data_IF_002903000486
#
_entry.id   IF_002903000486
#
_cell.length_a   1.000
_cell.length_b   1.000
_cell.length_c   1.000
_cell.angle_alpha   90.00
_cell.angle_beta   90.00
_cell.angle_gamma   90.00
#
_symmetry.space_group_name_H-M   'P 1'
#
loop_
_entity.id
_entity.type
_entity.pdbx_description
1 polymer ?
#
# COMPACT_ATOMS: atom_id res chain seq x y z
N UNK A 1 -26.95 -8.35 -2.68
CA UNK A 1 -27.19 -8.45 -1.36
C UNK A 1 -25.56 -8.38 -0.47
N UNK A 2 -24.60 -9.01 -1.31
CA UNK A 2 -23.00 -8.76 -0.91
C UNK A 2 -22.83 -7.18 -0.51
N UNK A 3 -23.18 -6.62 -1.83
CA UNK A 3 -22.76 -4.90 -2.17
C UNK A 3 -23.54 -4.19 -1.38
N UNK A 4 -25.00 -4.25 -0.62
CA UNK A 4 -25.59 -3.93 0.26
C UNK A 4 -25.26 -3.93 1.37
N UNK A 5 -25.27 -5.49 2.07
CA UNK A 5 -24.11 -5.94 3.43
C UNK A 5 -23.17 -4.60 3.74
N UNK A 6 -22.43 -4.13 2.48
CA UNK A 6 -20.82 -3.63 2.93
C UNK A 6 -21.48 -2.20 3.29
N UNK A 7 -22.72 -1.81 2.42
CA UNK A 7 -22.65 -0.49 2.68
C UNK A 7 -23.51 -0.36 4.13
N UNK A 8 -24.36 -0.74 4.24
CA UNK A 8 -25.27 -1.09 5.60
C UNK A 8 -24.01 -1.31 6.75
N UNK A 9 -22.81 -2.07 6.82
CA UNK A 9 -21.92 -1.93 8.00
C UNK A 9 -20.62 -0.41 8.25
N UNK A 10 -21.26 0.09 7.07
CA UNK A 10 -20.41 1.24 6.53
C UNK A 10 -21.14 2.15 7.00
N UNK A 11 -22.12 2.22 7.46
CA UNK A 11 -23.38 3.27 7.62
C UNK A 11 -23.78 3.15 9.08
N UNK A 12 -23.06 1.74 9.47
CA UNK A 12 -23.83 1.22 10.66
C UNK A 12 -22.06 2.37 11.26
N UNK A 13 -21.38 2.12 11.03
CA UNK A 13 -19.94 2.31 11.24
C UNK A 13 -20.00 3.85 12.06
N UNK A 14 -20.46 4.44 10.69
CA UNK A 14 -20.83 6.11 10.77
C UNK A 14 -21.79 6.57 11.82
N UNK A 15 -22.68 6.00 12.09
CA UNK A 15 -23.42 6.18 13.00
C UNK A 15 -23.64 5.74 14.48
N UNK A 16 -23.05 4.80 14.85
CA UNK A 16 -22.27 3.65 15.99
C UNK A 16 -20.91 3.99 16.79
N UNK A 17 -19.63 4.64 16.01
CA UNK A 17 -18.87 5.05 16.31
C UNK A 17 -18.72 6.27 17.03
N UNK A 18 -17.77 7.09 17.84
CA UNK A 18 -17.70 7.66 18.34
C UNK A 18 -17.34 9.07 17.22
N UNK A 19 -16.42 8.99 16.60
CA UNK A 19 -15.71 9.06 15.65
C UNK A 19 -16.95 9.73 14.22
N UNK A 20 -17.55 8.70 13.87
CA UNK A 20 -19.03 8.48 12.68
C UNK A 20 -18.87 9.75 12.18
N UNK A 21 -19.67 10.71 12.88
CA UNK A 21 -20.35 12.14 12.80
C UNK A 21 -19.09 13.36 12.43
N UNK A 22 -17.38 12.93 13.01
CA UNK A 22 -16.99 13.94 12.86
C UNK A 22 -15.99 13.86 11.46
N UNK A 23 -16.08 12.58 10.69
CA UNK A 23 -15.68 12.08 10.14
C UNK A 23 -16.26 12.94 8.35
N UNK A 24 -15.51 13.97 7.61
CA UNK A 24 -16.20 14.39 6.75
C UNK A 24 -17.08 13.37 5.28
N UNK A 25 -17.24 14.23 5.00
CA UNK A 25 -18.26 13.34 3.54
C UNK A 25 -17.09 12.45 2.40
N UNK A 26 -15.59 13.36 2.03
CA UNK A 26 -14.96 13.28 1.45
C UNK A 26 -13.75 12.21 1.85
N UNK A 27 -13.49 12.09 3.12
CA UNK A 27 -13.21 11.25 3.77
C UNK A 27 -13.70 9.91 4.31
N UNK A 28 -14.94 9.65 4.32
CA UNK A 28 -16.20 8.53 4.13
C UNK A 28 -16.34 8.10 2.85
N UNK A 29 -16.39 8.51 2.05
CA UNK A 29 -16.82 8.18 1.16
C UNK A 29 -15.24 7.40 -0.29
N UNK A 30 -14.42 8.44 -0.05
CA UNK A 30 -13.72 7.52 -0.53
C UNK A 30 -12.57 6.81 0.10
N UNK A 31 -12.44 7.08 1.44
CA UNK A 31 -11.54 6.24 2.62
C UNK A 31 -12.44 4.51 3.18
N UNK A 32 -13.51 4.88 3.73
CA UNK A 32 -14.39 4.30 4.68
C UNK A 32 -15.31 3.54 3.62
N UNK A 33 -16.28 3.87 2.78
CA UNK A 33 -17.04 3.18 2.39
C UNK A 33 -16.48 2.02 0.76
N UNK A 34 -15.21 2.85 -0.11
CA UNK A 34 -15.22 1.48 -0.87
C UNK A 34 -14.30 0.06 -0.30
N UNK A 35 -15.20 -0.66 -1.04
CA UNK A 35 -15.13 -2.45 -0.75
C UNK A 35 -13.86 -2.81 -1.54
N UNK A 36 -12.87 -2.00 -2.19
CA UNK A 36 -11.65 -2.57 -2.40
C UNK A 36 -10.65 -1.34 -1.75
N UNK A 37 -9.32 -1.95 -1.42
CA UNK A 37 -8.35 -1.19 -1.00
C UNK A 37 -7.03 -1.29 -2.12
N UNK A 38 -6.46 -2.46 -2.88
CA UNK A 38 -5.98 -2.93 -3.95
C UNK A 38 -6.67 -3.71 -4.94
N UNK A 39 -5.93 -4.98 -4.93
CA UNK A 39 -6.30 -5.73 -6.01
C UNK A 39 -6.85 -7.13 -5.62
N UNK A 40 -6.93 -7.32 -4.23
CA UNK A 40 -7.41 -8.34 -3.64
C UNK A 40 -8.86 -8.83 -3.98
N UNK A 41 -8.80 -10.06 -3.66
CA UNK A 41 -10.19 -10.15 -4.06
C UNK A 41 -11.72 -9.88 -2.71
N UNK A 42 -12.61 -9.87 -3.62
CA UNK A 42 -14.02 -9.46 -2.22
C UNK A 42 -14.06 -10.58 -1.41
N UNK A 43 -14.49 -10.28 0.38
CA UNK A 43 -15.07 -10.92 1.19
C UNK A 43 -15.77 -10.57 1.50
N UNK A 44 -16.53 -11.10 2.81
CA UNK A 44 -16.98 -10.21 3.94
C UNK A 44 -16.80 -9.71 4.72
N UNK A 45 -15.28 -9.53 4.93
CA UNK A 45 -14.50 -8.59 6.01
C UNK A 45 -15.27 -7.61 6.86
N UNK A 46 -15.52 -6.78 6.04
CA UNK A 46 -16.23 -5.49 6.55
C UNK A 46 -17.08 -5.84 8.01
N UNK A 47 -18.16 -6.45 7.61
CA UNK A 47 -18.93 -7.41 8.60
C UNK A 47 -18.10 -8.29 9.65
N UNK A 48 -17.74 -9.48 9.25
CA UNK A 48 -16.49 -9.95 10.34
C UNK A 48 -15.55 -8.88 11.06
N UNK A 49 -15.06 -7.73 10.47
CA UNK A 49 -14.27 -7.31 11.46
C UNK A 49 -14.97 -6.51 12.41
N UNK A 50 -16.47 -5.78 11.62
CA UNK A 50 -16.69 -4.74 12.73
C UNK A 50 -17.29 -5.35 13.49
N UNK A 51 -17.90 -6.42 13.74
CA UNK A 51 -18.45 -7.48 15.01
C UNK A 51 -17.02 -7.47 16.05
N UNK A 52 -16.11 -8.11 15.50
CA UNK A 52 -14.91 -8.25 16.32
C UNK A 52 -14.53 -6.76 16.86
N UNK A 53 -14.43 -5.84 16.43
CA UNK A 53 -13.71 -4.30 16.58
C UNK A 53 -14.97 -3.31 17.56
N UNK A 54 -16.18 -3.44 16.96
CA UNK A 54 -16.60 -2.50 17.51
C UNK A 54 -16.75 -2.22 19.17
N UNK A 55 -16.77 -3.26 19.96
CA UNK A 55 -16.97 -3.49 21.37
C UNK A 55 -15.25 -3.28 21.78
N UNK A 56 -13.85 -3.23 20.82
CA UNK A 56 -12.90 -2.77 21.43
C UNK A 56 -12.68 -1.75 21.51
N UNK A 57 -13.10 -0.95 20.56
CA UNK A 57 -12.59 0.81 20.06
C UNK A 57 -13.55 1.74 20.24
N UNK A 58 -15.19 1.54 20.55
CA UNK A 58 -16.21 2.15 20.71
C UNK A 58 -15.21 2.99 22.26
N UNK A 59 -14.96 3.09 23.05
CA UNK A 59 -14.50 3.79 24.03
C UNK A 59 -13.32 4.74 24.19
N UNK A 60 -12.60 4.41 23.09
CA UNK A 60 -11.37 4.80 23.05
C UNK A 60 -11.35 6.02 22.06
N UNK A 61 -10.32 7.13 21.82
CA UNK A 61 -9.96 8.30 21.22
C UNK A 61 -9.94 7.60 19.93
N UNK A 62 -10.28 8.66 18.92
CA UNK A 62 -9.71 7.96 17.18
C UNK A 62 -8.63 7.69 17.23
N UNK A 63 -7.52 8.16 17.50
CA UNK A 63 -5.79 8.15 17.79
C UNK A 63 -5.99 6.73 18.07
N UNK A 64 -6.45 6.16 19.53
CA UNK A 64 -6.38 5.16 19.95
C UNK A 64 -6.61 4.10 19.66
N UNK A 65 -8.36 4.15 19.06
CA UNK A 65 -8.67 3.09 18.40
C UNK A 65 -8.03 2.81 16.92
N UNK A 66 -6.91 3.61 16.23
CA UNK A 66 -6.11 2.69 15.14
C UNK A 66 -4.96 2.33 15.70
N UNK A 67 -4.51 2.76 16.70
CA UNK A 67 -3.33 2.22 17.53
C UNK A 67 -4.21 0.69 17.94
N UNK A 68 -4.92 0.53 18.39
CA UNK A 68 -5.62 -0.62 18.83
C UNK A 68 -6.06 -1.67 17.73
N UNK A 69 -6.93 -0.70 17.11
CA UNK A 69 -6.51 -2.00 15.63
C UNK A 69 -5.36 -2.48 14.85
N UNK A 70 -4.46 -1.87 15.15
CA UNK A 70 -3.20 -2.24 14.24
C UNK A 70 -2.72 -3.48 15.53
N UNK A 71 -2.56 -3.31 17.13
CA UNK A 71 -2.44 -4.51 17.74
C UNK A 71 -3.33 -5.86 17.54
N UNK A 72 -4.74 -5.12 16.99
CA UNK A 72 -5.83 -6.84 16.91
C UNK A 72 -5.08 -7.37 15.20
N UNK A 73 -4.86 -6.67 14.45
CA UNK A 73 -4.17 -7.00 13.22
C UNK A 73 -2.74 -7.86 13.17
N UNK A 74 -2.10 -7.35 14.15
CA UNK A 74 -0.92 -8.43 14.68
C UNK A 74 -1.28 -9.61 15.33
N UNK A 75 -2.80 -9.27 16.17
CA UNK A 75 -3.01 -10.44 16.76
C UNK A 75 -3.40 -11.86 15.85
N UNK A 76 -3.07 -11.41 15.02
CA UNK A 76 -3.77 -12.14 13.21
C UNK A 76 -2.85 -12.38 12.28
N UNK A 77 -2.27 -11.48 12.00
CA UNK A 77 -1.19 -11.95 10.86
C UNK A 77 0.16 -11.14 11.02
N UNK A 78 1.36 -12.02 10.75
CA UNK A 78 2.44 -11.58 10.96
C UNK A 78 3.24 -11.45 9.10
N UNK A 79 4.10 -10.49 9.47
CA UNK A 79 4.98 -10.86 7.98
C UNK A 79 5.77 -12.11 7.71
N UNK A 80 5.26 -12.61 6.53
CA UNK A 80 5.70 -13.46 5.91
C UNK A 80 6.40 -13.34 4.04
N UNK A 81 7.61 -13.37 3.59
CA UNK A 81 7.57 -13.15 2.59
C UNK A 81 6.74 -14.29 0.72
N UNK A 82 5.88 -13.54 0.34
CA UNK A 82 5.18 -13.89 -0.77
C UNK A 82 5.22 -13.44 -2.30
N UNK A 83 5.44 -14.09 -2.88
CA UNK A 83 5.13 -14.02 -4.10
C UNK A 83 3.39 -13.73 -4.93
N UNK A 84 2.72 -14.58 -4.39
CA UNK A 84 1.21 -14.85 -4.52
C UNK A 84 0.71 -13.29 -4.77
N UNK A 85 -0.14 -13.41 -5.18
CA UNK A 85 -0.96 -11.78 -5.43
C UNK A 85 -1.94 -11.89 -4.12
N UNK A 86 -2.14 -10.89 -4.24
CA UNK A 86 -2.98 -9.69 -2.68
C UNK A 86 -3.75 -11.11 -2.72
N UNK A 87 -3.88 -11.47 -1.41
CA UNK A 87 -5.28 -12.31 -0.62
C UNK A 87 -6.19 -10.93 -0.32
N UNK A 88 -7.72 -11.73 -0.10
CA UNK A 88 -8.48 -10.93 0.98
C UNK A 88 -7.95 -10.84 2.16
N UNK A 89 -8.79 -10.02 2.67
CA UNK A 89 -8.67 -9.67 4.32
C UNK A 89 -8.83 -11.28 5.23
N UNK A 90 -10.21 -11.42 4.83
CA UNK A 90 -9.91 -12.77 5.47
C UNK A 90 -9.26 -14.15 5.52
N UNK A 91 -8.90 -14.26 3.90
CA UNK A 91 -7.92 -15.14 3.09
C UNK A 91 -6.66 -14.71 4.17
N UNK A 92 -6.17 -13.36 4.68
CA UNK A 92 -5.13 -13.33 5.38
C UNK A 92 -5.31 -13.45 6.80
N UNK A 93 -6.18 -13.41 7.26
CA UNK A 93 -6.64 -13.85 8.66
C UNK A 93 -6.86 -15.82 8.65
N UNK A 94 -7.09 -16.49 8.00
CA UNK A 94 -7.49 -17.71 7.67
C UNK A 94 -5.99 -18.45 7.55
N UNK A 95 -4.97 -17.97 7.00
CA UNK A 95 -3.63 -18.53 6.85
C UNK A 95 -2.57 -17.91 7.57
N UNK A 96 -2.87 -16.47 8.55
CA UNK A 96 -2.19 -15.66 9.91
C UNK A 96 -0.78 -15.65 8.80
N UNK A 97 -1.01 -14.84 8.09
CA UNK A 97 0.51 -14.18 7.51
C UNK A 97 0.12 -13.25 5.88
N UNK A 98 1.11 -12.93 5.57
CA UNK A 98 0.85 -12.45 4.76
C UNK A 98 2.37 -10.99 4.64
N UNK A 99 2.41 -10.68 2.87
CA UNK A 99 3.57 -9.78 2.98
C UNK A 99 3.21 -8.15 3.19
N UNK A 100 4.11 -7.23 2.98
CA UNK A 100 3.70 -6.11 2.94
C UNK A 100 2.26 -5.72 2.71
N UNK A 101 1.96 -5.98 1.25
CA UNK A 101 0.55 -6.00 0.16
C UNK A 101 -0.59 -6.42 1.45
N UNK A 102 -0.34 -7.60 1.41
CA UNK A 102 -1.35 -8.55 2.49
C UNK A 102 -2.01 -7.41 3.72
N UNK A 103 -1.06 -7.30 4.37
CA UNK A 103 -0.59 -6.86 5.72
C UNK A 103 -1.60 -5.51 5.55
N UNK A 104 -1.28 -4.23 4.55
CA UNK A 104 -1.37 -3.05 4.04
C UNK A 104 -2.91 -3.49 4.23
N UNK A 105 -3.74 -4.32 3.17
CA UNK A 105 -4.80 -4.26 2.43
C UNK A 105 -5.33 -4.93 3.86
N UNK A 106 -5.64 -5.88 4.04
CA UNK A 106 -5.89 -6.13 6.35
C UNK A 106 -6.23 -5.41 6.88
N UNK A 107 -4.74 -4.78 7.28
CA UNK A 107 -5.02 -3.07 7.72
C UNK A 107 -6.41 -2.12 7.97
N UNK A 108 -6.27 -1.53 6.45
CA UNK A 108 -6.93 -0.75 5.54
C UNK A 108 -8.11 -1.42 5.96
N UNK A 109 -8.81 -2.90 5.81
CA UNK A 109 -10.27 -3.15 5.87
C UNK A 109 -10.31 -3.09 7.03
N UNK A 110 -9.82 -3.57 8.40
CA UNK A 110 -9.87 -3.63 9.56
C UNK A 110 -10.50 -1.90 10.02
N UNK A 111 -9.88 -1.08 9.34
CA UNK A 111 -9.94 0.58 9.98
C UNK A 111 -11.06 0.45 9.55
N UNK A 112 -11.14 0.29 8.37
CA UNK A 112 -12.41 0.77 7.56
C UNK A 112 -13.59 0.11 8.55
N UNK A 113 -13.77 -0.75 8.77
CA UNK A 113 -14.66 -1.77 9.29
C UNK A 113 -15.62 -1.07 10.69
N UNK A 114 -14.43 -0.32 11.53
CA UNK A 114 -14.86 0.77 12.39
C UNK A 114 -15.28 2.15 12.16
N UNK A 115 -15.24 2.35 10.60
CA UNK A 115 -15.34 3.89 9.82
C UNK A 115 -14.52 4.69 10.34
N UNK A 116 -12.99 3.98 10.35
CA UNK A 116 -11.70 4.98 10.37
C UNK A 116 -11.52 5.42 8.99
N UNK A 117 -11.57 6.52 8.34
CA UNK A 117 -10.86 6.24 7.15
C UNK A 117 -9.28 6.02 7.06
N UNK A 118 -9.02 4.96 6.09
CA UNK A 118 -7.59 4.44 5.81
C UNK A 118 -7.05 4.23 4.70
N UNK A 119 -6.62 3.92 4.00
CA UNK A 119 -5.79 4.17 2.82
C UNK A 119 -4.65 3.56 2.90
N UNK A 120 -4.09 2.35 1.66
CA UNK A 120 -3.02 1.91 1.35
C UNK A 120 -1.83 2.54 1.01
N UNK A 121 -0.94 2.95 1.64
CA UNK A 121 0.23 3.71 0.97
C UNK A 121 1.13 2.58 -0.23
N UNK A 122 1.67 3.06 -0.66
CA UNK A 122 2.66 2.27 -1.61
C UNK A 122 4.11 2.99 -2.08
N UNK A 123 5.65 2.64 -2.08
CA UNK A 123 6.15 3.03 -2.82
C UNK A 123 6.51 1.93 -3.89
N UNK A 124 6.48 2.29 -4.82
CA UNK A 124 6.69 1.17 -5.98
C UNK A 124 8.34 0.59 -5.47
N UNK A 125 9.49 1.59 -5.40
CA UNK A 125 10.64 1.24 -5.57
C UNK A 125 11.28 2.00 -4.59
N UNK A 126 12.11 1.49 -3.52
CA UNK A 126 13.33 2.52 -2.93
C UNK A 126 14.05 3.51 -3.68
N UNK A 127 14.54 4.95 -3.59
CA UNK A 127 15.88 5.38 -4.35
C UNK A 127 17.20 5.08 -3.92
N UNK A 128 17.42 4.61 -2.68
CA UNK A 128 18.26 4.46 -2.00
C UNK A 128 18.69 2.65 -1.65
N UNK A 129 17.78 1.61 -2.01
CA UNK A 129 17.86 -0.04 -2.02
C UNK A 129 17.06 -0.40 -3.05
N UNK A 130 17.32 -1.54 -2.84
CA UNK A 130 16.73 -2.35 -3.50
C UNK A 130 15.19 -2.69 -2.80
N UNK A 131 14.07 -3.20 -3.66
CA UNK A 131 12.44 -3.20 -2.97
C UNK A 131 11.40 -1.81 -2.90
N UNK A 132 10.08 -2.77 -2.74
CA UNK A 132 9.46 -1.68 -2.33
C UNK A 132 9.37 -1.86 -1.20
N UNK A 133 7.88 -1.05 -0.68
CA UNK A 133 7.33 -1.30 0.56
C UNK A 133 5.91 -0.50 0.62
N UNK A 134 4.79 -1.66 1.32
CA UNK A 134 3.49 -0.89 1.57
C UNK A 134 2.87 -1.02 2.75
N UNK A 135 2.28 0.45 3.57
CA UNK A 135 1.56 0.27 4.74
C UNK A 135 0.51 1.32 5.01
N UNK A 136 0.16 1.60 5.96
CA UNK A 136 -1.22 2.39 6.21
C UNK A 136 -0.77 3.69 6.26
N UNK A 137 -1.66 4.97 6.26
CA UNK A 137 -2.29 5.52 6.26
C UNK A 137 -3.95 5.99 7.41
N UNK A 138 -4.03 6.71 8.20
CA UNK A 138 -5.56 6.42 8.51
C UNK A 138 -5.42 7.98 9.11
N UNK A 139 -6.87 7.94 8.72
CA UNK A 139 -6.80 9.64 9.12
C UNK A 139 -7.54 10.02 10.68
N UNK A 140 -6.71 11.13 10.85
CA UNK A 140 -7.13 11.13 12.70
C UNK A 140 -7.16 12.88 12.79
N UNK A 141 -8.23 12.96 12.99
CA UNK A 141 -8.81 14.77 13.73
C UNK A 141 -8.06 16.25 12.48
N UNK A 142 -8.54 14.99 11.14
CA UNK A 142 -8.01 16.64 10.02
C UNK A 142 -7.01 16.32 9.78
N UNK A 143 -5.85 14.81 10.04
CA UNK A 143 -4.39 14.90 9.42
C UNK A 143 -4.76 13.19 8.95
N UNK A 144 -3.96 12.84 8.08
CA UNK A 144 -3.61 11.54 8.19
C UNK A 144 -2.05 10.92 8.36
N UNK A 145 -1.93 10.18 9.35
CA UNK A 145 -0.93 9.68 9.99
C UNK A 145 -1.21 8.04 9.74
N UNK A 146 0.46 7.80 8.99
CA UNK A 146 1.15 6.84 9.15
C UNK A 146 1.24 5.31 10.07
N UNK A 147 0.96 4.21 9.97
CA UNK A 147 1.21 3.20 10.63
C UNK A 147 2.04 1.56 10.02
N UNK A 148 3.27 1.23 10.44
CA UNK A 148 3.23 -0.33 9.92
C UNK A 148 1.81 -1.08 9.97
N UNK A 149 1.83 -1.74 8.85
CA UNK A 149 0.73 -2.54 8.73
C UNK A 149 0.45 -4.15 9.81
N UNK A 150 -0.28 -4.40 10.79
CA UNK A 150 0.29 -5.62 11.62
C UNK A 150 1.43 -5.03 12.35
N UNK A 151 1.95 -4.16 12.38
CA UNK A 151 3.44 -3.91 12.97
C UNK A 151 3.16 -3.03 13.94
N UNK A 152 2.12 -2.91 15.11
CA UNK A 152 2.27 -2.00 16.02
C UNK A 152 2.64 -1.29 16.95
N UNK A 153 3.10 -0.08 16.79
CA UNK A 153 3.93 0.47 17.66
C UNK A 153 3.13 1.52 18.55
N UNK A 154 3.95 2.26 19.85
CA UNK A 154 3.46 2.66 20.62
C UNK A 154 2.26 4.31 20.27
N UNK A 155 2.81 4.40 19.28
CA UNK A 155 2.95 5.96 18.49
C UNK A 155 1.97 6.33 17.35
N UNK A 156 1.42 7.08 16.44
CA UNK A 156 1.19 6.93 14.67
C UNK A 156 2.04 7.46 14.41
N UNK A 157 2.65 7.75 13.38
CA UNK A 157 4.00 8.14 12.37
C UNK A 157 5.09 7.42 13.04
N UNK A 158 5.29 6.39 14.08
CA UNK A 158 6.55 5.56 13.67
C UNK A 158 6.36 4.51 12.93
N UNK A 159 7.25 3.81 12.68
CA UNK A 159 7.77 2.65 11.88
C UNK A 159 9.26 2.40 11.44
N UNK A 160 9.31 0.93 11.30
CA UNK A 160 11.00 0.76 10.83
C UNK A 160 11.26 1.35 9.94
N UNK A 161 10.47 1.78 8.80
CA UNK A 161 10.58 2.82 7.65
C UNK A 161 10.15 3.93 7.87
N UNK A 162 10.69 4.92 8.79
CA UNK A 162 10.46 6.30 9.28
C UNK A 162 12.00 6.75 8.12
N UNK A 163 13.25 5.99 8.35
CA UNK A 163 14.27 6.69 7.64
C UNK A 163 14.05 6.34 6.12
N UNK A 164 13.66 5.46 5.96
CA UNK A 164 13.31 5.06 4.65
C UNK A 164 12.57 5.88 3.65
N UNK A 165 11.78 6.22 4.09
CA UNK A 165 10.30 6.86 3.78
C UNK A 165 10.97 8.12 3.55
N UNK A 166 11.53 9.30 4.93
CA UNK A 166 12.07 10.54 4.40
C UNK A 166 13.10 10.50 3.51
N UNK A 167 13.58 9.34 2.84
CA UNK A 167 14.15 9.58 1.46
C UNK A 167 13.72 9.12 0.46
N UNK A 168 12.12 8.66 0.21
CA UNK A 168 11.45 8.18 -0.24
C UNK A 168 11.23 9.41 -2.31
N UNK A 169 11.46 8.43 -3.61
CA UNK A 169 11.17 9.60 -4.21
C UNK A 169 9.36 9.36 -5.00
N UNK A 170 8.89 8.43 -4.56
CA UNK A 170 7.42 8.04 -5.03
C UNK A 170 6.53 7.73 -4.03
N UNK A 171 5.59 7.94 -3.78
CA UNK A 171 4.78 7.20 -2.43
C UNK A 171 3.09 7.95 -3.15
N UNK A 172 2.40 6.64 -3.31
CA UNK A 172 1.26 7.00 -3.44
C UNK A 172 0.16 5.60 -2.78
N UNK A 173 -1.09 6.25 -3.28
CA UNK A 173 -2.47 5.47 -3.30
C UNK A 173 -3.06 5.28 -4.31
N UNK A 174 -4.16 4.60 -4.34
CA UNK A 174 -5.45 4.17 -5.15
C UNK A 174 -6.61 4.28 -4.56
N UNK A 175 -7.30 5.56 -4.41
CA UNK A 175 -8.40 5.86 -4.40
C UNK A 175 -9.51 5.28 -5.17
N UNK A 176 -10.75 4.28 -4.99
CA UNK A 176 -11.58 3.64 -5.79
C UNK A 176 -12.58 4.74 -6.05
N UNK A 177 -13.08 4.78 -7.48
CA UNK A 177 -14.21 6.01 -7.91
C UNK A 177 -13.35 7.42 -8.33
N UNK A 178 -14.20 8.07 -8.72
CA UNK A 178 -13.93 9.23 -8.90
C UNK A 178 -12.73 10.23 -8.13
N UNK A 179 -12.00 10.76 -7.39
CA UNK A 179 -11.81 11.52 -6.77
C UNK A 179 -11.00 12.76 -7.20
N UNK A 180 -11.16 13.84 -6.46
CA UNK A 180 -11.41 15.20 -6.89
C UNK A 180 -10.50 15.76 -5.68
N UNK A 181 -9.78 15.16 -5.05
CA UNK A 181 -9.30 15.83 -4.01
C UNK A 181 -7.59 16.54 -4.35
N UNK A 182 -7.19 17.06 -3.34
CA UNK A 182 -6.15 18.21 -3.82
C UNK A 182 -5.08 17.48 -4.19
N UNK A 183 -4.64 16.61 -4.37
CA UNK A 183 -3.30 15.86 -4.52
C UNK A 183 -3.34 15.60 -5.56
N UNK A 184 -1.60 15.60 -6.01
CA UNK A 184 -1.31 15.55 -7.83
C UNK A 184 -2.07 13.91 -8.36
N UNK A 185 -2.52 13.95 -9.38
CA UNK A 185 -3.66 12.61 -10.06
C UNK A 185 -2.18 12.33 -10.59
N UNK A 186 -1.63 10.85 -10.40
CA UNK A 186 -0.47 9.88 -11.13
C UNK A 186 -1.25 9.39 -11.95
N UNK A 187 -2.38 8.50 -11.74
CA UNK A 187 -3.08 7.73 -13.08
C UNK A 187 -4.84 7.57 -12.97
N UNK A 188 -5.33 7.70 -13.67
CA UNK A 188 -6.89 8.06 -13.39
C UNK A 188 -7.36 6.77 -14.73
N UNK A 189 -8.47 5.75 -14.13
CA UNK A 189 -9.29 4.93 -14.91
C UNK A 189 -10.74 5.03 -14.76
N UNK A 190 -11.76 4.56 -15.23
CA UNK A 190 -12.95 4.33 -14.11
C UNK A 190 -13.11 3.37 -12.97
N UNK A 191 -11.90 2.82 -13.25
CA UNK A 191 -12.18 2.25 -11.53
C UNK A 191 -11.50 2.59 -10.67
N UNK A 192 -10.34 3.55 -10.07
CA UNK A 192 -9.42 3.85 -9.48
C UNK A 192 -8.69 5.44 -10.08
N UNK A 193 -8.77 6.58 -8.70
CA UNK A 193 -7.74 7.73 -9.16
C UNK A 193 -6.89 6.77 -8.09
N UNK A 194 -5.50 7.16 -8.61
CA UNK A 194 -3.83 6.82 -8.03
C UNK A 194 -3.82 8.68 -7.42
N UNK A 195 -3.37 8.20 -6.50
CA UNK A 195 -2.80 10.04 -6.10
C UNK A 195 -1.40 10.08 -5.48
N UNK A 196 -0.29 11.46 -5.67
CA UNK A 196 0.91 11.39 -5.12
C UNK A 196 0.48 11.64 -3.71
N UNK A 197 1.50 10.85 -2.91
CA UNK A 197 1.04 12.02 -1.34
C UNK A 197 2.84 11.67 -1.09
N UNK A 198 3.75 11.89 -1.77
CA UNK A 198 5.13 12.02 -1.42
C UNK A 198 5.14 13.08 0.01
N UNK A 199 4.90 14.13 -0.62
CA UNK A 199 4.84 15.23 0.81
C UNK A 199 4.05 15.22 1.85
N UNK A 200 3.61 13.61 2.57
CA UNK A 200 3.21 13.13 3.84
C UNK A 200 4.66 12.62 4.36
N UNK A 201 5.79 12.44 3.66
CA UNK A 201 6.98 11.53 4.16
C UNK A 201 7.77 12.26 3.74
N UNK A 202 8.11 12.74 2.67
CA UNK A 202 9.96 13.68 2.14
C UNK A 202 9.88 14.87 1.90
N UNK A 203 10.56 15.70 1.92
CA UNK A 203 10.82 16.83 1.67
C UNK A 203 10.76 16.55 -0.04
N UNK A 204 9.60 17.27 -0.61
CA UNK A 204 9.64 17.42 -2.36
C UNK A 204 9.43 18.39 -2.85
N UNK A 205 9.99 18.26 -4.37
CA UNK A 205 9.36 19.15 -5.30
C UNK A 205 9.05 18.72 -6.77
N UNK A 206 8.36 19.54 -7.33
CA UNK A 206 8.00 19.56 -8.57
C UNK A 206 8.63 19.80 -9.68
N UNK A 207 8.78 18.84 -10.96
CA UNK A 207 9.17 19.15 -12.32
C UNK A 207 8.87 18.73 -13.32
N UNK A 208 8.60 19.75 -14.35
CA UNK A 208 8.25 19.71 -15.71
C UNK A 208 9.15 18.88 -16.69
N UNK A 209 8.82 18.66 -17.39
CA UNK A 209 9.23 17.62 -18.68
C UNK A 209 8.96 17.94 -20.02
N UNK A 210 9.69 18.77 -20.68
CA UNK A 210 9.18 19.37 -22.06
C UNK A 210 9.73 18.65 -23.30
N UNK A 211 8.50 17.71 -24.17
CA UNK A 211 9.12 16.82 -24.77
C UNK A 211 8.82 17.41 -26.34
N UNK A 212 10.61 17.10 -27.23
CA UNK A 212 10.36 17.86 -28.40
C UNK A 212 10.65 17.02 -29.12
N UNK A 213 10.50 17.21 -30.88
CA UNK A 213 10.81 16.23 -31.80
C UNK A 213 12.76 16.31 -32.24
N UNK A 214 13.04 15.81 -33.16
CA UNK A 214 14.43 16.29 -33.60
C UNK A 214 14.39 17.43 -33.69
N UNK A 215 13.26 18.75 -34.19
CA UNK A 215 13.32 19.84 -35.43
C UNK A 215 13.04 20.85 -33.79
N UNK A 216 12.89 20.34 -32.56
CA UNK A 216 12.53 21.03 -31.77
C UNK A 216 10.86 21.48 -31.36
N UNK A 217 10.19 20.85 -32.09
CA UNK A 217 8.67 21.41 -31.96
C UNK A 217 8.59 20.04 -31.29
N UNK A 218 7.18 20.99 -29.96
CA UNK A 218 6.47 20.38 -29.05
C UNK A 218 5.99 19.02 -29.64
N UNK A 219 5.69 17.66 -28.80
CA UNK A 219 5.79 16.60 -28.98
C UNK A 219 4.22 16.67 -28.50
N UNK A 220 3.07 16.70 -28.42
CA UNK A 220 2.09 16.00 -27.72
C UNK A 220 1.71 14.63 -27.71
N UNK A 221 1.07 14.01 -26.77
CA UNK A 221 0.67 12.71 -26.58
C UNK A 221 1.57 11.83 -26.21
N UNK A 222 3.12 12.07 -26.04
CA UNK A 222 4.77 11.11 -25.47
C UNK A 222 3.96 10.43 -24.51
N UNK A 223 4.52 9.33 -24.69
CA UNK A 223 4.55 8.74 -23.36
C UNK A 223 5.93 9.28 -22.63
N UNK A 224 5.73 9.61 -21.28
CA UNK A 224 6.85 9.86 -20.20
C UNK A 224 6.84 9.19 -19.27
N UNK A 225 7.82 8.07 -18.81
CA UNK A 225 8.28 7.55 -17.89
C UNK A 225 8.82 7.64 -16.96
N UNK A 226 9.05 8.21 -16.07
CA UNK A 226 9.93 8.49 -14.47
C UNK A 226 10.52 7.23 -13.72
N UNK A 227 11.73 6.82 -13.92
CA UNK A 227 12.22 6.05 -13.43
C UNK A 227 13.35 6.18 -12.26
N UNK A 228 12.98 4.94 -11.36
CA UNK A 228 14.44 4.85 -10.40
C UNK A 228 15.26 3.48 -10.77
N UNK A 229 16.54 3.73 -10.37
CA UNK A 229 17.60 3.09 -10.27
C UNK A 229 17.25 1.71 -9.19
N UNK A 230 16.95 0.75 -9.65
CA UNK A 230 16.49 -0.56 -8.66
C UNK A 230 16.97 -1.65 -8.85
N UNK A 231 17.44 -2.73 -8.53
CA UNK A 231 17.37 -4.32 -9.05
C UNK A 231 18.39 -4.26 -10.05
N UNK A 232 19.22 -3.12 -10.13
CA UNK A 232 20.11 -3.22 -11.52
C UNK A 232 19.48 -2.97 -12.76
N UNK A 233 18.48 -2.13 -12.58
CA UNK A 233 17.42 -2.06 -14.01
C UNK A 233 17.00 0.09 -13.86
N UNK A 234 16.67 0.68 -14.80
CA UNK A 234 15.47 1.83 -14.71
C UNK A 234 14.03 1.26 -14.24
N UNK A 235 13.55 1.01 -13.31
CA UNK A 235 11.85 1.05 -13.34
C UNK A 235 11.43 1.74 -13.21
N UNK A 236 10.38 1.84 -14.17
CA UNK A 236 9.11 3.29 -13.96
C UNK A 236 8.51 3.09 -13.02
N UNK A 237 8.54 3.87 -11.76
CA UNK A 237 7.33 4.57 -10.83
C UNK A 237 6.59 5.11 -11.33
N UNK A 238 6.57 6.50 -12.28
CA UNK A 238 5.05 7.16 -12.43
C UNK A 238 5.07 6.58 -14.46
N UNK A 239 4.26 6.96 -14.75
CA UNK A 239 4.03 7.33 -16.48
C UNK A 239 3.01 8.34 -16.83
N UNK A 240 3.27 9.27 -17.43
CA UNK A 240 2.57 10.50 -17.86
C UNK A 240 2.47 10.84 -19.33
N UNK A 241 2.20 11.59 -19.69
CA UNK A 241 1.77 11.97 -21.11
C UNK A 241 1.95 13.42 -21.48
N UNK A 242 2.62 14.01 -22.75
CA UNK A 242 2.92 15.19 -22.91
C UNK A 242 1.72 15.89 -23.01
N UNK A 243 1.14 16.95 -23.06
CA UNK A 243 -0.12 18.25 -23.36
C UNK A 243 0.61 18.49 -25.00
N UNK A 244 -0.59 19.44 -25.17
CA UNK A 244 -0.47 20.06 -26.85
C UNK A 244 1.09 21.14 -26.82
N UNK A 245 1.38 21.09 -25.55
CA UNK A 245 2.58 22.07 -25.18
C UNK A 245 3.77 21.08 -25.58
N UNK A 246 3.52 19.83 -25.69
CA UNK A 246 4.95 18.83 -25.47
C UNK A 246 4.81 18.77 -23.76
N UNK A 247 4.33 19.19 -22.93
CA UNK A 247 4.65 19.35 -21.34
C UNK A 247 4.01 18.02 -20.39
N UNK A 248 4.85 17.73 -19.36
CA UNK A 248 4.03 17.13 -18.89
C UNK A 248 5.29 17.23 -16.93
N UNK A 249 4.66 16.83 -16.01
CA UNK A 249 5.25 17.16 -14.61
C UNK A 249 4.94 16.37 -13.63
N UNK A 250 5.70 15.90 -12.64
CA UNK A 250 6.01 15.19 -11.57
C UNK A 250 6.43 16.07 -10.55
N UNK A 251 5.58 15.71 -9.04
CA UNK A 251 6.59 15.94 -7.80
C UNK A 251 7.12 14.25 -7.29
N UNK A 252 8.13 14.95 -6.94
CA UNK A 252 8.78 13.77 -6.10
C UNK A 252 9.81 13.95 -5.49
N UNK A 253 10.61 13.18 -4.52
CA UNK A 253 11.40 13.39 -3.55
C UNK A 253 12.97 14.16 -4.03
N UNK A 254 13.31 14.65 -3.23
CA UNK A 254 14.16 15.89 -3.60
C UNK A 254 15.33 15.20 -4.12
N UNK A 255 15.15 14.15 -5.29
CA UNK A 255 16.67 13.27 -5.69
C UNK A 255 16.60 12.98 -6.82
N UNK A 256 17.24 12.26 -8.21
CA UNK A 256 17.38 12.28 -9.27
C UNK A 256 16.61 10.68 -10.06
N UNK A 257 15.86 11.36 -10.92
CA UNK A 257 14.97 10.05 -12.03
C UNK A 257 15.91 10.36 -13.20
N UNK A 258 15.96 8.74 -13.61
CA UNK A 258 16.06 9.01 -15.52
C UNK A 258 14.50 9.39 -16.00
N UNK A 259 14.11 10.33 -16.95
CA UNK A 259 13.08 10.25 -17.31
C UNK A 259 13.68 9.81 -18.69
N UNK A 260 12.49 8.73 -19.46
CA UNK A 260 12.19 8.25 -20.84
C UNK A 260 10.86 8.49 -21.38
N UNK A 261 11.16 9.52 -22.63
CA UNK A 261 10.01 9.53 -23.40
C UNK A 261 10.51 9.12 -24.43
N UNK A 262 9.09 8.89 -25.32
CA UNK A 262 8.81 7.75 -26.10
C UNK A 262 7.11 8.30 -27.07
N UNK A 263 7.47 7.98 -28.48
CA UNK A 263 6.29 7.98 -29.49
C UNK A 263 6.86 7.74 -30.81
N UNK A 264 5.96 7.37 -31.26
CA UNK A 264 6.01 6.75 -32.83
C UNK A 264 7.35 6.21 -33.39
N UNK A 265 7.77 5.53 -32.18
CA UNK A 265 9.14 4.61 -32.78
C UNK A 265 10.22 5.31 -32.28
N UNK A 266 10.05 6.42 -31.89
CA UNK A 266 11.03 7.84 -31.46
C UNK A 266 11.13 7.41 -30.18
N UNK A 267 12.56 8.19 -29.48
CA UNK A 267 12.47 8.26 -27.92
C UNK A 267 13.87 9.19 -27.75
N UNK A 268 13.50 9.72 -26.41
CA UNK A 268 14.71 10.61 -25.48
C UNK A 268 14.67 10.06 -24.15
N UNK A 269 15.96 10.16 -23.82
CA UNK A 269 15.92 10.24 -22.08
C UNK A 269 16.74 11.50 -21.62
N UNK A 270 16.80 11.85 -20.32
CA UNK A 270 17.63 12.33 -19.76
C UNK A 270 17.35 12.57 -18.23
N UNK A 271 18.22 13.28 -17.24
CA UNK A 271 18.21 13.38 -15.87
C UNK A 271 17.45 14.19 -15.32
N UNK A 272 16.14 13.84 -14.53
CA UNK A 272 15.79 15.07 -13.72
C UNK A 272 16.17 14.93 -12.39
N UNK A 273 16.97 16.19 -11.93
CA UNK A 273 16.80 16.37 -10.53
C UNK A 273 16.20 17.16 -10.06
N UNK A 274 14.68 16.53 -9.21
CA UNK A 274 13.95 17.31 -8.19
C UNK A 274 14.39 18.45 -7.31
N UNK A 275 13.92 19.30 -6.97
CA UNK A 275 14.34 20.44 -6.33
C UNK A 275 15.76 21.36 -6.79
N UNK A 276 16.32 20.85 -7.73
CA UNK A 276 17.39 21.79 -8.40
C UNK A 276 16.68 22.09 -9.84
N UNK A 277 16.24 20.96 -10.88
CA UNK A 277 15.32 21.92 -12.14
C UNK A 277 14.12 21.93 -11.95
N UNK A 278 13.69 23.13 -12.62
CA UNK A 278 12.34 23.19 -12.67
C UNK A 278 11.66 22.72 -14.19
N UNK A 279 12.51 22.87 -14.98
CA UNK A 279 11.91 21.96 -16.53
C UNK A 279 13.24 21.79 -16.97
N UNK A 280 13.23 20.30 -17.41
CA UNK A 280 14.12 19.71 -18.46
C UNK A 280 13.25 19.63 -19.93
N UNK A 281 13.99 19.92 -20.56
CA UNK A 281 13.77 19.59 -22.30
C UNK A 281 14.25 18.19 -22.86
N UNK A 282 13.61 17.52 -23.33
CA UNK A 282 13.99 15.66 -23.78
C UNK A 282 13.34 15.52 -25.14
N UNK A 283 14.48 15.71 -26.17
CA UNK A 283 14.37 15.23 -27.28
C UNK A 283 13.86 13.86 -27.65
N UNK A 284 13.41 14.06 -28.88
CA UNK A 284 13.43 12.72 -29.65
C UNK A 284 13.82 12.61 -30.51
N UNK A 285 15.16 12.06 -30.59
CA UNK A 285 16.17 12.07 -31.48
C UNK A 285 16.61 10.68 -31.52
N UNK A 286 16.40 9.82 -31.32
CA UNK A 286 17.00 7.95 -30.96
C UNK A 286 15.79 7.41 -31.81
N UNK A 287 15.97 6.15 -31.81
CA UNK A 287 15.61 5.39 -32.88
C UNK A 287 15.28 3.91 -31.94
N UNK A 288 14.16 2.79 -32.20
CA UNK A 288 14.40 1.58 -31.39
C UNK A 288 15.24 0.73 -32.44
N UNK A 289 16.13 0.29 -31.16
CA UNK A 289 17.12 -0.84 -32.03
C UNK A 289 18.65 -0.21 -32.57
N UNK A 290 18.80 1.38 -31.89
CA UNK A 290 20.22 1.80 -31.57
C UNK A 290 20.56 1.15 -30.66
N UNK A 291 21.90 0.91 -29.92
CA UNK A 291 22.40 1.11 -28.85
C UNK A 291 23.42 2.58 -28.40
N UNK A 292 23.18 2.48 -27.14
CA UNK A 292 23.76 3.79 -26.31
C UNK A 292 24.48 3.32 -25.73
N UNK A 293 26.02 4.09 -24.94
CA UNK A 293 26.34 3.91 -23.64
C UNK A 293 25.81 5.25 -23.25
N UNK A 294 25.59 5.36 -21.84
CA UNK A 294 25.48 6.70 -20.94
C UNK A 294 26.12 6.71 -19.77
N UNK A 295 26.54 7.55 -19.09
CA UNK A 295 27.04 7.86 -17.76
C UNK A 295 25.91 8.31 -17.46
N UNK A 296 25.60 7.96 -16.08
CA UNK A 296 24.50 9.13 -15.34
C UNK A 296 24.94 8.99 -13.88
N UNK A 297 25.09 9.75 -13.64
CA UNK A 297 25.26 10.12 -11.72
C UNK A 297 23.85 10.65 -11.41
N UNK A 298 23.62 9.27 -10.71
CA UNK A 298 22.23 9.35 -10.23
C UNK A 298 22.23 9.66 -8.69
N UNK A 299 21.91 10.48 -8.22
CA UNK A 299 21.71 10.84 -6.72
C UNK A 299 20.06 10.74 -5.94
N UNK A 300 19.86 9.66 -5.21
CA UNK A 300 19.03 9.60 -4.26
C UNK A 300 18.76 10.74 -3.46
N UNK A 301 17.77 11.10 -2.56
CA UNK A 301 17.14 11.79 -1.51
C UNK A 301 17.67 11.72 -0.72
N UNK A 302 18.24 13.18 0.44
CA UNK A 302 18.77 12.60 1.13
C UNK A 302 18.09 12.49 2.83
N UNK A 303 18.78 11.83 3.60
CA UNK A 303 17.32 11.06 4.55
C UNK A 303 17.88 12.10 5.29
N UNK A 304 16.02 12.68 6.53
CA UNK A 304 15.87 13.49 7.35
C UNK A 304 14.46 13.32 7.67
N UNK A 305 14.59 12.86 8.87
CA UNK A 305 13.10 12.63 9.31
C UNK A 305 12.60 13.13 10.61
N UNK A 306 12.02 13.35 11.28
CA UNK A 306 11.95 13.77 12.96
C UNK A 306 11.35 12.31 13.40
N UNK A 307 11.65 11.46 14.05
CA UNK A 307 11.26 10.64 15.04
C UNK A 307 10.29 11.30 15.95
N UNK A 308 8.59 10.26 16.18
CA UNK A 308 8.08 11.00 17.39
C UNK A 308 8.48 10.07 19.00
N UNK A 309 8.35 10.78 19.83
CA UNK A 309 8.86 10.91 21.20
C UNK A 309 8.14 9.50 21.53
N UNK A 310 8.61 9.06 22.07
CA UNK A 310 8.19 7.62 22.45
C UNK A 310 8.82 7.33 24.31
N UNK A 311 7.98 7.19 25.13
CA UNK A 311 8.21 7.07 26.63
C UNK A 311 8.76 5.58 26.95
N UNK A 312 9.49 5.50 27.82
CA UNK A 312 9.95 4.11 28.14
C UNK A 312 8.91 2.96 28.54
N UNK A 313 7.69 3.77 28.73
CA UNK A 313 6.37 2.85 29.58
C UNK A 313 5.45 2.93 28.18
N UNK A 314 5.70 3.76 27.23
CA UNK A 314 4.86 2.94 25.90
C UNK A 314 5.62 1.85 25.48
N UNK A 315 6.99 1.95 25.60
CA UNK A 315 7.89 1.46 24.57
C UNK A 315 7.49 -0.22 25.54
N UNK A 316 7.83 -0.28 26.73
CA UNK A 316 7.36 -1.36 27.75
C UNK A 316 6.00 -1.76 27.65
N UNK A 317 5.22 -1.22 27.35
CA UNK A 317 3.45 -1.72 27.12
C UNK A 317 3.65 -2.13 25.87
N UNK A 318 3.86 -1.67 24.85
CA UNK A 318 3.70 -2.24 23.31
C UNK A 318 4.36 -3.33 23.58
N UNK A 319 5.48 -3.89 23.66
CA UNK A 319 6.13 -4.85 24.25
C UNK A 319 5.84 -6.08 24.28
N UNK A 320 4.60 -5.53 25.89
CA UNK A 320 3.82 -6.37 26.88
C UNK A 320 2.91 -7.09 26.12
N UNK A 321 2.49 -6.34 24.92
CA UNK A 321 1.51 -6.56 23.50
C UNK A 321 1.93 -7.33 22.75
N UNK A 322 2.57 -7.25 22.33
CA UNK A 322 3.48 -7.97 21.24
C UNK A 322 3.32 -9.41 21.63
N UNK A 323 4.22 -9.75 23.04
CA UNK A 323 4.52 -11.32 23.46
C UNK A 323 2.59 -11.81 23.74
N UNK A 324 1.73 -10.96 24.14
CA UNK A 324 0.59 -11.78 24.00
C UNK A 324 -0.13 -12.02 22.93
N UNK A 325 -0.34 -11.20 22.00
CA UNK A 325 -0.82 -11.15 20.57
C UNK A 325 0.23 -12.06 19.89
N UNK A 326 1.62 -12.39 19.54
CA UNK A 326 2.44 -13.47 19.26
C UNK A 326 1.61 -15.00 20.04
N UNK A 327 1.27 -14.75 20.96
CA UNK A 327 1.25 -16.11 22.04
C UNK A 327 -0.69 -16.33 21.33
N UNK A 328 -1.30 -15.57 20.86
CA UNK A 328 -2.71 -15.50 20.48
C UNK A 328 -3.31 -16.22 19.00
N UNK A 329 -1.95 -15.59 18.03
CA UNK A 329 -1.64 -16.06 16.61
C UNK A 329 -1.17 -17.18 16.67
N UNK A 330 0.17 -17.43 17.46
CA UNK A 330 0.99 -19.14 17.57
C UNK A 330 -0.59 -20.05 18.34
N UNK A 331 -1.25 -19.65 19.37
CA UNK A 331 -2.45 -20.76 19.41
C UNK A 331 -2.97 -21.38 18.09
N UNK A 332 -3.39 -20.23 17.74
CA UNK A 332 -4.32 -20.47 16.56
C UNK A 332 -3.71 -21.01 15.45
N UNK A 333 -2.41 -20.62 14.81
CA UNK A 333 -1.48 -21.42 13.71
C UNK A 333 -0.91 -22.70 14.45
N UNK A 334 -0.77 -23.35 15.40
CA UNK A 334 -0.84 -24.78 16.20
C UNK A 334 -2.47 -25.68 15.98
N UNK A 335 -3.27 -24.94 15.11
CA UNK A 335 -4.11 -25.98 15.16
C UNK A 335 -4.26 -26.22 13.69
N UNK A 336 -3.58 -25.60 12.87
CA UNK A 336 -3.18 -25.89 11.41
C UNK A 336 -2.35 -27.58 11.20
N UNK A 337 -3.39 -27.67 10.32
CA UNK A 337 -2.81 -28.70 9.70
C UNK A 337 -1.34 -29.05 9.00
N UNK A 338 -0.34 -30.17 9.60
CA UNK A 338 0.81 -30.33 8.69
C UNK A 338 0.41 -31.54 7.92
N UNK A 339 1.37 -31.92 6.86
CA UNK A 339 1.58 -32.98 6.15
C UNK A 339 1.54 -34.13 6.68
N UNK A 340 1.78 -34.75 8.01
CA UNK A 340 1.60 -35.70 8.45
C UNK A 340 -0.21 -35.63 8.76
N UNK A 341 -0.65 -35.20 9.59
CA UNK A 341 -1.71 -34.59 10.17
C UNK A 341 -2.98 -34.91 8.47
N UNK A 342 -2.69 -34.23 7.73
CA UNK A 342 -3.34 -33.99 6.91
C UNK A 342 -3.13 -35.56 5.62
N UNK A 343 -2.50 -36.61 5.87
CA UNK A 343 -2.09 -37.57 5.29
C UNK A 343 -3.39 -38.53 6.34
N UNK A 344 -2.92 -38.31 7.37
CA UNK A 344 -4.01 -39.41 8.59
C UNK A 344 -5.44 -38.97 8.15
N UNK A 345 -5.94 -37.47 8.37
CA UNK A 345 -7.19 -37.20 7.69
C UNK A 345 -7.53 -37.58 6.26
N UNK A 346 -6.89 -37.67 5.06
CA UNK A 346 -6.95 -38.09 3.82
C UNK A 346 -7.20 -39.80 4.15
N UNK A 347 -6.05 -40.42 4.96
CA UNK A 347 -6.56 -42.33 4.99
C UNK A 347 -8.23 -42.18 5.99
N UNK A 348 -7.84 -41.78 6.76
CA UNK A 348 -9.12 -41.67 8.11
C UNK A 348 -10.65 -41.56 7.06
N UNK A 349 -10.65 -40.66 6.23
CA UNK A 349 -11.63 -40.19 5.43
C UNK A 349 -12.29 -40.71 3.91
N UNK A 350 -11.19 -41.59 3.48
CA UNK A 350 -10.37 -42.20 2.17
C UNK A 350 -10.61 -41.28 1.01
N UNK A 351 -10.11 -40.25 1.49
CA UNK A 351 -10.08 -39.23 0.64
C UNK A 351 -8.57 -39.23 -0.31
N UNK A 352 -8.66 -38.70 -1.48
CA UNK A 352 -7.17 -38.45 -2.52
C UNK A 352 -5.99 -37.84 -1.58
N UNK A 353 -5.11 -38.74 -1.39
CA UNK A 353 -3.94 -38.08 -0.54
C UNK A 353 -3.49 -36.88 -1.57
N UNK A 354 -3.30 -36.46 -2.59
CA UNK A 354 -2.84 -35.67 -3.78
C UNK A 354 -3.73 -34.59 -3.44
N UNK A 355 -4.90 -34.44 -3.63
CA UNK A 355 -5.81 -33.23 -3.87
C UNK A 355 -5.57 -32.72 -2.44
N UNK A 356 -5.76 -33.40 -1.02
CA UNK A 356 -5.85 -32.83 0.54
C UNK A 356 -4.07 -32.14 0.03
N UNK A 357 -3.25 -32.68 -0.13
CA UNK A 357 -1.80 -32.31 -0.09
C UNK A 357 -1.66 -30.85 -1.59
N UNK A 358 -2.13 -30.47 -2.14
CA UNK A 358 -2.82 -29.49 -2.82
C UNK A 358 -3.73 -28.39 -2.20
N UNK A 359 -4.45 -29.13 -1.38
CA UNK A 359 -5.66 -28.27 -0.71
C UNK A 359 -4.53 -27.69 1.02
N UNK A 360 -4.09 -28.87 1.38
CA UNK A 360 -2.71 -28.26 2.02
C UNK A 360 -2.34 -26.85 2.04
N UNK A 361 -1.44 -27.30 1.01
CA UNK A 361 -0.62 -26.20 0.27
C UNK A 361 -1.51 -24.75 0.12
N UNK A 362 -2.49 -24.79 -0.66
CA UNK A 362 -3.42 -23.57 -1.02
C UNK A 362 -3.81 -22.77 0.25
N UNK A 363 -4.74 -23.74 1.48
CA UNK A 363 -4.82 -23.41 2.60
C UNK A 363 -3.75 -22.95 4.04
N UNK A 364 -2.55 -23.14 3.40
CA UNK A 364 -1.74 -23.00 4.23
C UNK A 364 -1.95 -24.26 6.13
N UNK A 365 -2.48 -25.23 5.52
CA UNK A 365 -2.72 -25.90 6.53
C UNK A 365 -4.13 -25.94 7.43
N UNK A 366 -5.03 -24.65 7.22
CA UNK A 366 -5.96 -24.01 8.08
C UNK A 366 -7.11 -25.33 7.67
N UNK A 367 -7.68 -25.68 8.95
CA UNK A 367 -8.24 -27.11 9.21
C UNK A 367 -9.38 -26.56 8.52
N UNK A 368 -10.19 -25.37 8.85
CA UNK A 368 -11.63 -25.19 8.31
C UNK A 368 -11.68 -24.59 6.79
N UNK A 369 -10.55 -24.52 6.51
CA UNK A 369 -10.62 -24.47 4.87
C UNK A 369 -10.18 -25.97 4.09
N UNK A 370 -9.30 -26.42 4.87
CA UNK A 370 -9.37 -28.14 4.12
C UNK A 370 -10.68 -29.04 3.74
N UNK A 371 -11.68 -28.88 5.44
CA UNK A 371 -12.48 -29.48 5.56
C UNK A 371 -13.38 -29.45 4.87
N UNK A 372 -13.99 -27.76 4.88
CA UNK A 372 -14.95 -27.23 4.20
C UNK A 372 -15.11 -27.15 2.37
N UNK A 373 -13.76 -27.47 1.82
CA UNK A 373 -13.29 -27.99 0.63
C UNK A 373 -13.27 -28.82 0.14
N UNK A 374 -13.84 -30.17 0.83
CA UNK A 374 -13.20 -31.91 0.87
C UNK A 374 -14.68 -31.78 1.23
#
# INVERSE_FOLDING_TARGET
EFFLEYIDYSLKAKEEMPWGKLIPEREFRHFVLPIRVNNENLDNSRKVFYEELKDRVKNLSLHDAVLEVNHWCHEKVVYTPSDARTSSPLASVKTAYGRCGEESTFTVAALRSVGIPARQVYTPRWAHTDDNHAWVEAWVDGKWYFLGACEPEPVLNLGWFNAPASRGMLMHTKVFGRYNGPEEIMHQNPNFTEINIIGNYAPFASAYVKIVDATGQPVEGAKVEFKVYNYAEFYTVATKKSDTEGKTFLSAGKGDMLVWASKDGQFGYGKVAFGVDNEVEIKLDKKAGETYSVELDIVPPAEGFNMPEVTPEQRAENNRRFAIEDSIRNAYVATFMTDASAREFAKKYQLDEDAVAKILVASRGNYDVITNFL
#
